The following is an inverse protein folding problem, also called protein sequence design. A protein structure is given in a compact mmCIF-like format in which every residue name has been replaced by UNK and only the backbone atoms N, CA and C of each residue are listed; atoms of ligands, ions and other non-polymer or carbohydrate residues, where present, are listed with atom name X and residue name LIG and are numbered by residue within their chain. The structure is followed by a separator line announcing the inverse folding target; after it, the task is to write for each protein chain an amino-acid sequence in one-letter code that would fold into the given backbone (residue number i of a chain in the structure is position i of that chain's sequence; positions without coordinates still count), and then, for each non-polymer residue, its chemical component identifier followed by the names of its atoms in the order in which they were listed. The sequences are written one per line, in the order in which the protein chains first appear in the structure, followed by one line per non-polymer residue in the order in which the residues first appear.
data_IF_097058657503
#
_entry.id   IF_097058657503
#
_cell.length_a   1.000
_cell.length_b   1.000
_cell.length_c   1.000
_cell.angle_alpha   90.00
_cell.angle_beta   90.00
_cell.angle_gamma   90.00
#
_symmetry.space_group_name_H-M   'P 1'
#
loop_
_entity.id
_entity.type
_entity.pdbx_description
1 polymer ?
#
# COMPACT_ATOMS: atom_id res chain seq x y z
N UNK A 1 34.21 -16.85 5.30
CA UNK A 1 34.06 -16.44 3.87
C UNK A 1 33.00 -16.93 2.67
N UNK A 2 32.42 -18.17 2.76
CA UNK A 2 31.65 -18.69 1.81
C UNK A 2 30.25 -18.67 2.22
N UNK A 3 29.79 -18.33 3.65
CA UNK A 3 28.24 -17.76 3.80
C UNK A 3 28.17 -16.33 3.57
N UNK A 4 29.28 -15.37 3.72
CA UNK A 4 29.16 -13.84 3.19
C UNK A 4 28.67 -13.92 1.92
N UNK A 5 29.58 -14.85 0.98
CA UNK A 5 29.16 -15.07 -0.42
C UNK A 5 27.95 -15.38 -0.69
N UNK A 6 27.65 -16.60 -0.20
CA UNK A 6 26.50 -17.26 -0.02
C UNK A 6 25.17 -16.15 0.24
N UNK A 7 25.26 -15.11 1.01
CA UNK A 7 24.37 -13.87 1.74
C UNK A 7 24.42 -12.59 0.57
N UNK A 8 25.35 -12.45 -0.01
CA UNK A 8 25.65 -11.27 -0.84
C UNK A 8 25.22 -11.92 -2.40
N UNK A 9 25.41 -13.12 -2.35
CA UNK A 9 24.98 -13.75 -3.83
C UNK A 9 23.19 -13.84 -3.83
N UNK A 10 22.83 -13.89 -2.72
CA UNK A 10 21.14 -13.55 -2.52
C UNK A 10 20.71 -12.56 -2.54
N UNK A 11 21.13 -11.52 -1.95
CA UNK A 11 20.60 -10.35 -1.62
C UNK A 11 20.98 -9.50 -3.55
N UNK A 12 22.04 -9.50 -4.10
CA UNK A 12 21.95 -8.95 -5.07
C UNK A 12 21.14 -9.55 -6.12
N UNK A 13 20.65 -11.02 -6.63
CA UNK A 13 19.70 -11.79 -7.31
C UNK A 13 18.38 -11.30 -7.19
N UNK A 14 17.91 -11.06 -5.23
CA UNK A 14 16.97 -10.33 -5.03
C UNK A 14 17.05 -9.02 -6.07
N UNK A 15 17.48 -8.42 -5.37
CA UNK A 15 17.75 -6.67 -6.07
C UNK A 15 17.53 -6.79 -7.83
N UNK A 16 18.20 -7.71 -8.16
CA UNK A 16 18.41 -7.63 -9.58
C UNK A 16 16.86 -8.34 -10.21
N UNK A 17 16.21 -9.03 -9.70
CA UNK A 17 14.63 -9.77 -9.83
C UNK A 17 13.93 -8.24 -9.72
N UNK A 18 13.95 -7.82 -8.56
CA UNK A 18 13.31 -6.51 -8.43
C UNK A 18 13.20 -5.26 -9.14
N UNK A 19 14.92 -5.15 -9.68
CA UNK A 19 14.74 -4.22 -10.98
C UNK A 19 13.84 -4.76 -12.03
N UNK A 20 14.77 -5.90 -12.40
CA UNK A 20 14.02 -6.65 -13.68
C UNK A 20 12.30 -6.44 -13.80
N UNK A 21 11.77 -6.75 -12.09
CA UNK A 21 9.83 -6.14 -12.61
C UNK A 21 10.28 -4.77 -12.92
N UNK A 22 10.70 -4.16 -12.31
CA UNK A 22 10.76 -2.30 -12.29
C UNK A 22 10.68 -2.18 -13.68
N UNK A 23 11.85 -2.76 -14.36
CA UNK A 23 11.81 -2.32 -15.65
C UNK A 23 10.85 -2.58 -16.79
N UNK A 24 10.49 -4.54 -16.50
CA UNK A 24 9.31 -4.68 -17.39
C UNK A 24 8.10 -4.22 -17.07
N UNK A 25 7.52 -3.61 -16.06
CA UNK A 25 6.32 -2.68 -15.45
C UNK A 25 6.74 -1.39 -16.32
N UNK A 26 7.99 -0.90 -16.63
CA UNK A 26 8.33 0.41 -17.12
C UNK A 26 7.79 0.68 -18.78
N UNK A 27 7.76 -0.57 -18.90
CA UNK A 27 7.75 -0.86 -20.51
C UNK A 27 6.05 -1.37 -20.90
N UNK A 28 5.32 -1.21 -20.08
CA UNK A 28 4.51 -1.90 -20.14
C UNK A 28 3.36 -0.76 -19.31
N UNK A 29 3.65 0.61 -19.13
CA UNK A 29 3.01 1.36 -19.06
C UNK A 29 2.25 2.12 -20.22
N UNK A 30 0.85 2.83 -19.66
CA UNK A 30 0.52 3.94 -20.74
C UNK A 30 0.79 5.45 -19.80
N UNK A 31 0.74 6.56 -20.51
CA UNK A 31 1.18 7.62 -20.44
C UNK A 31 0.20 8.55 -20.05
N UNK A 32 -0.27 8.26 -18.77
CA UNK A 32 -1.69 8.72 -18.63
C UNK A 32 -1.79 8.55 -17.16
N UNK A 33 -2.16 9.59 -16.19
CA UNK A 33 -1.97 9.56 -14.59
C UNK A 33 -2.65 8.79 -14.05
N UNK A 34 -3.99 8.09 -14.65
CA UNK A 34 -4.69 7.00 -13.87
C UNK A 34 -4.01 6.17 -14.26
N UNK A 35 -3.36 5.59 -14.91
CA UNK A 35 -2.64 4.43 -15.37
C UNK A 35 -1.01 4.35 -14.57
N UNK A 36 -0.58 5.27 -14.28
CA UNK A 36 0.54 5.99 -13.07
C UNK A 36 0.04 5.60 -12.10
N UNK A 37 -1.07 5.98 -11.59
CA UNK A 37 -1.62 6.11 -9.96
C UNK A 37 -2.34 4.81 -9.85
N UNK A 38 -3.17 4.38 -10.60
CA UNK A 38 -4.20 2.76 -10.75
C UNK A 38 -3.77 1.98 -11.72
N UNK A 39 -2.95 1.49 -12.70
CA UNK A 39 -2.64 0.40 -13.24
C UNK A 39 -3.97 0.74 -14.38
N UNK A 40 -4.63 1.85 -14.47
CA UNK A 40 -5.75 1.51 -15.72
C UNK A 40 -6.90 1.16 -14.80
N UNK A 41 -6.91 0.68 -13.67
CA UNK A 41 -7.43 -0.07 -12.70
C UNK A 41 -8.07 -1.51 -13.45
N UNK A 42 -6.59 -2.20 -14.34
CA UNK A 42 -6.88 -3.45 -14.94
C UNK A 42 -5.93 -4.40 -13.92
N UNK A 43 -5.66 -4.31 -12.76
CA UNK A 43 -4.86 -5.04 -12.07
C UNK A 43 -6.07 -6.26 -11.68
N UNK A 44 -5.63 -7.36 -11.43
CA UNK A 44 -6.94 -8.62 -10.77
C UNK A 44 -6.82 -8.30 -9.35
N UNK A 45 -8.30 -7.87 -8.63
CA UNK A 45 -8.16 -7.43 -7.81
C UNK A 45 -7.22 -8.11 -5.97
N UNK A 46 -7.16 -9.57 -6.54
CA UNK A 46 -6.68 -10.54 -5.88
C UNK A 46 -4.87 -9.77 -5.39
N UNK A 47 -4.42 -9.06 -7.04
CA UNK A 47 -2.87 -8.97 -6.87
C UNK A 47 -3.23 -7.66 -6.04
N UNK A 48 -4.01 -7.16 -6.35
CA UNK A 48 -4.35 -5.21 -5.81
C UNK A 48 -4.05 -5.63 -4.09
N UNK A 49 -5.44 -6.35 -3.58
CA UNK A 49 -5.21 -6.74 -2.48
C UNK A 49 -4.07 -7.44 -1.78
N UNK A 50 -3.40 -8.17 -2.33
CA UNK A 50 -1.61 -8.79 -2.06
C UNK A 50 -0.39 -7.52 -1.92
N UNK A 51 -1.08 -6.86 -2.65
CA UNK A 51 0.23 -5.53 -2.89
C UNK A 51 -0.24 -4.89 -1.89
N UNK A 52 -1.72 -4.32 -1.29
CA UNK A 52 -1.81 -3.58 -0.27
C UNK A 52 -1.59 -3.81 0.99
N UNK A 53 -1.73 -5.06 1.59
CA UNK A 53 -1.60 -6.27 2.39
C UNK A 53 0.36 -5.73 2.60
N UNK A 54 1.28 -6.41 1.22
CA UNK A 54 2.71 -6.11 1.37
C UNK A 54 2.98 -4.38 2.23
N UNK A 55 2.04 -3.25 1.33
CA UNK A 55 2.53 -2.07 1.24
C UNK A 55 2.07 -1.49 2.75
N UNK A 56 1.18 -2.24 3.97
CA UNK A 56 1.01 -2.51 5.17
C UNK A 56 1.83 -2.92 6.04
N UNK A 57 2.52 -3.56 5.71
CA UNK A 57 3.55 -4.30 6.33
C UNK A 57 5.04 -4.16 6.26
N UNK A 58 5.62 -3.72 7.28
CA UNK A 58 6.91 -3.66 7.57
C UNK A 58 8.15 -3.88 8.35
N UNK A 59 8.74 -4.28 8.04
CA UNK A 59 10.16 -5.10 8.88
C UNK A 59 9.80 -4.50 10.67
N UNK A 60 9.72 -3.12 10.87
CA UNK A 60 9.40 -2.83 11.93
C UNK A 60 8.39 -3.30 13.15
N UNK A 61 7.25 -3.13 12.43
CA UNK A 61 5.71 -4.11 13.03
C UNK A 61 6.38 -5.22 12.60
N UNK A 62 6.94 -6.29 11.95
CA UNK A 62 7.25 -7.49 12.12
C UNK A 62 7.84 -8.24 13.15
N UNK A 63 8.72 -7.46 13.66
CA UNK A 63 9.49 -7.69 14.39
C UNK A 63 8.78 -7.45 16.11
N UNK A 64 7.86 -6.02 15.93
CA UNK A 64 7.34 -5.50 17.18
C UNK A 64 6.34 -6.59 17.30
N UNK A 65 5.45 -7.51 16.41
CA UNK A 65 4.29 -8.44 16.27
C UNK A 65 5.13 -10.05 17.10
N UNK A 66 6.22 -10.51 16.43
CA UNK A 66 6.91 -11.34 17.02
C UNK A 66 7.70 -11.16 18.40
N UNK A 67 7.81 -10.14 18.92
CA UNK A 67 8.24 -9.50 20.23
C UNK A 67 7.06 -9.62 21.02
N UNK A 68 6.19 -9.01 20.49
CA UNK A 68 4.43 -9.26 21.32
C UNK A 68 3.95 -10.55 21.71
N UNK A 69 4.18 -11.37 20.70
CA UNK A 69 4.14 -12.97 21.06
C UNK A 69 4.72 -13.47 21.77
N UNK A 70 5.83 -13.09 21.96
CA UNK A 70 7.54 -13.69 22.92
C UNK A 70 6.50 -13.50 24.17
N UNK A 71 6.42 -12.68 24.65
CA UNK A 71 5.95 -11.79 26.05
C UNK A 71 4.73 -12.29 26.35
N UNK A 72 3.58 -12.34 25.25
CA UNK A 72 1.86 -12.62 25.77
C UNK A 72 1.62 -14.10 25.62
N UNK A 73 2.42 -14.96 24.76
CA UNK A 73 2.22 -16.29 24.52
C UNK A 73 1.47 -16.38 23.73
N UNK A 74 0.40 -17.68 23.47
CA UNK A 74 -0.20 -18.24 22.41
C UNK A 74 -1.89 -17.09 22.73
N UNK A 75 -1.84 -16.19 23.62
CA UNK A 75 -3.19 -14.95 23.35
C UNK A 75 -2.72 -14.03 22.33
N UNK A 76 -2.00 -13.96 22.16
CA UNK A 76 -1.55 -12.47 21.17
C UNK A 76 -2.12 -13.52 19.89
N UNK A 77 -2.53 -14.78 19.68
CA UNK A 77 -3.11 -15.35 18.18
C UNK A 77 -4.75 -14.49 18.51
N UNK A 78 -5.12 -13.78 19.41
CA UNK A 78 -6.37 -13.03 19.33
C UNK A 78 -6.41 -11.92 18.55
N UNK A 79 -5.35 -11.09 18.89
CA UNK A 79 -4.85 -9.72 17.81
C UNK A 79 -5.07 -10.10 16.27
N UNK A 80 -4.12 -11.44 15.68
CA UNK A 80 -4.16 -11.45 14.93
C UNK A 80 -5.37 -11.67 13.97
N UNK A 81 -6.18 -12.86 14.73
CA UNK A 81 -7.23 -13.28 14.12
C UNK A 81 -8.62 -12.09 14.20
N UNK A 82 -8.20 -11.23 15.21
CA UNK A 82 -9.66 -9.81 15.07
C UNK A 82 -8.98 -9.01 14.33
N UNK A 83 -7.41 -8.86 14.05
CA UNK A 83 -7.20 -7.93 12.89
C UNK A 83 -7.67 -8.43 11.09
N UNK A 84 -7.28 -10.24 11.29
CA UNK A 84 -8.07 -10.45 10.21
C UNK A 84 -9.21 -10.33 9.60
N UNK A 85 -10.08 -10.37 10.75
CA UNK A 85 -11.69 -10.27 10.94
C UNK A 85 -11.55 -8.91 10.52
N UNK A 86 -10.84 -8.01 10.58
CA UNK A 86 -11.29 -6.30 10.72
C UNK A 86 -10.63 -6.21 9.08
N UNK A 87 -10.52 -6.37 8.65
CA UNK A 87 -9.22 -6.13 7.16
C UNK A 87 -10.24 -6.98 6.27
N UNK A 88 -10.95 -8.14 6.37
CA UNK A 88 -12.14 -8.55 5.45
C UNK A 88 -13.69 -7.74 6.24
N UNK A 89 -14.08 -7.52 6.87
CA UNK A 89 -14.71 -6.99 7.08
C UNK A 89 -14.82 -5.41 6.45
N UNK A 90 -13.82 -4.86 6.33
CA UNK A 90 -13.57 -3.83 5.85
C UNK A 90 -13.12 -3.59 4.19
N UNK A 91 -12.53 -4.58 3.62
CA UNK A 91 -12.61 -4.67 2.31
C UNK A 91 -13.99 -5.12 1.91
N UNK A 92 -14.47 -6.18 2.30
CA UNK A 92 -16.11 -6.25 1.90
C UNK A 92 -17.07 -4.83 2.03
N UNK A 93 -17.43 -4.68 3.44
CA UNK A 93 -18.04 -3.29 3.39
C UNK A 93 -17.87 -2.00 2.96
N UNK A 94 -16.39 -1.59 2.70
CA UNK A 94 -16.15 -0.23 2.42
C UNK A 94 -15.08 -0.36 1.18
N UNK A 95 -14.19 -0.96 1.30
CA UNK A 95 -12.94 -0.85 0.21
C UNK A 95 -13.82 -1.06 -1.17
N UNK A 96 -14.93 -1.96 -1.88
CA UNK A 96 -15.84 -2.52 -2.79
C UNK A 96 -16.78 -1.35 -3.06
N UNK A 97 -17.12 -0.73 -1.86
CA UNK A 97 -17.89 0.54 -2.15
C UNK A 97 -17.27 2.00 -2.31
N UNK A 98 -16.46 1.70 -2.17
CA UNK A 98 -15.48 3.11 -2.04
C UNK A 98 -14.66 2.98 -3.58
N UNK A 99 -14.59 2.04 -3.96
CA UNK A 99 -13.89 1.48 -5.82
C UNK A 99 -14.52 2.10 -6.68
N UNK A 100 -16.12 1.48 -5.94
CA UNK A 100 -17.71 1.84 -6.75
C UNK A 100 -17.19 3.25 -7.13
N UNK A 101 -17.51 4.14 -6.24
CA UNK A 101 -17.90 5.63 -6.46
C UNK A 101 -16.53 6.24 -6.53
N UNK A 102 -15.35 6.11 -6.43
CA UNK A 102 -13.91 6.26 -7.07
C UNK A 102 -13.90 6.40 -8.89
N UNK A 103 -14.50 4.86 -8.91
CA UNK A 103 -14.54 5.17 -10.36
C UNK A 103 -16.03 6.02 -11.32
N UNK A 104 -16.80 5.92 -10.29
CA UNK A 104 -18.12 7.27 -11.10
C UNK A 104 -17.63 8.23 -11.32
N UNK A 105 -17.04 8.87 -10.25
CA UNK A 105 -16.61 10.15 -9.81
C UNK A 105 -15.14 10.69 -10.86
N UNK A 106 -14.99 9.54 -11.17
CA UNK A 106 -13.51 9.99 -12.37
C UNK A 106 -12.15 10.09 -11.11
N UNK A 107 -12.42 9.87 -10.35
CA UNK A 107 -11.19 10.18 -9.11
C UNK A 107 -10.14 9.23 -8.97
N UNK A 108 -8.89 9.56 -8.74
CA UNK A 108 -7.63 8.29 -8.89
C UNK A 108 -7.06 9.19 -7.56
N UNK A 109 -7.26 10.09 -7.19
CA UNK A 109 -6.61 10.23 -5.63
C UNK A 109 -7.86 10.65 -4.54
N UNK A 110 -7.11 10.08 -3.26
CA UNK A 110 -8.03 10.39 -2.31
C UNK A 110 -8.41 11.81 -2.05
N UNK A 111 -7.24 13.04 -2.78
CA UNK A 111 -7.51 14.44 -2.42
C UNK A 111 -8.63 14.88 -3.77
N UNK A 112 -8.79 14.07 -4.65
CA UNK A 112 -9.52 14.33 -5.65
C UNK A 112 -10.81 13.70 -5.58
N UNK A 113 -10.73 12.49 -4.74
CA UNK A 113 -12.38 11.21 -4.37
C UNK A 113 -13.07 12.68 -3.57
N UNK A 114 -12.06 13.31 -2.14
CA UNK A 114 -12.87 14.17 -1.25
C UNK A 114 -13.36 15.42 -1.34
N UNK A 115 -12.86 15.86 -2.57
CA UNK A 115 -13.41 17.72 -3.24
C UNK A 115 -14.01 17.19 -4.07
N UNK A 116 -15.02 16.20 -4.17
CA UNK A 116 -15.95 16.34 -5.29
C UNK A 116 -17.07 16.13 -4.56
N UNK A 117 -18.13 16.83 -4.90
CA UNK A 117 -19.82 17.22 -4.41
C UNK A 117 -19.65 18.54 -3.52
N UNK A 118 -18.55 18.94 -2.59
CA UNK A 118 -18.87 20.24 -2.07
C UNK A 118 -18.22 21.20 -2.24
N UNK A 119 -19.55 22.48 -2.23
CA UNK A 119 -19.20 24.11 -2.53
C UNK A 119 -17.82 24.43 -1.38
N UNK A 120 -16.83 24.76 -2.20
CA UNK A 120 -15.56 24.66 -1.62
C UNK A 120 -14.48 23.66 -1.90
N UNK A 121 -14.75 23.10 -2.79
CA UNK A 121 -14.09 21.59 -3.31
C UNK A 121 -12.24 22.17 -3.06
N UNK A 122 -12.21 22.94 -3.41
CA UNK A 122 -10.67 23.52 -3.98
C UNK A 122 -9.73 23.73 -2.17
N UNK A 123 -10.40 24.23 -1.35
CA UNK A 123 -9.70 24.35 -0.20
C UNK A 123 -9.80 23.07 0.25
N UNK A 124 -10.48 22.07 0.55
CA UNK A 124 -10.36 20.92 0.77
C UNK A 124 -9.05 19.85 0.00
N UNK A 125 -9.45 19.83 -1.06
CA UNK A 125 -8.46 19.13 -2.29
C UNK A 125 -6.84 19.89 -1.67
N UNK A 126 -6.51 20.67 -1.32
CA UNK A 126 -5.44 21.67 -1.43
C UNK A 126 -4.89 20.94 0.26
N UNK A 127 -5.88 21.42 1.49
CA UNK A 127 -5.47 20.58 2.27
C UNK A 127 -5.62 19.23 3.24
N UNK A 128 -6.36 18.53 2.33
CA UNK A 128 -5.88 17.18 1.97
C UNK A 128 -5.05 16.59 1.18
N UNK A 129 -4.61 17.90 -0.04
CA UNK A 129 -2.76 17.68 -0.53
C UNK A 129 -1.66 17.70 -0.01
N UNK A 130 -1.93 18.63 0.93
CA UNK A 130 -1.01 19.28 2.08
C UNK A 130 -0.62 18.37 3.11
N UNK A 131 -1.56 17.10 3.63
CA UNK A 131 -1.52 16.48 4.70
C UNK A 131 -0.46 16.01 4.02
N UNK A 132 -1.36 15.07 2.78
CA UNK A 132 -0.72 13.76 2.47
C UNK A 132 0.25 13.95 1.96
N UNK A 133 1.22 15.16 1.69
CA UNK A 133 2.82 15.64 1.33
C UNK A 133 3.24 15.48 2.53
N UNK A 134 2.79 16.03 3.65
CA UNK A 134 3.37 16.30 4.85
C UNK A 134 3.85 15.36 5.54
N UNK A 135 2.76 13.89 5.43
CA UNK A 135 2.62 12.72 5.94
C UNK A 135 3.70 11.68 5.20
N UNK A 136 3.76 11.90 3.35
CA UNK A 136 5.06 11.30 2.77
C UNK A 136 6.32 11.65 2.97
N UNK A 137 6.86 13.04 3.39
CA UNK A 137 8.03 14.06 3.51
C UNK A 137 7.97 13.63 5.03
N UNK A 138 7.49 13.39 6.02
CA UNK A 138 7.83 12.85 7.13
C UNK A 138 8.07 11.44 7.08
N UNK A 139 7.18 10.52 6.26
CA UNK A 139 7.71 9.19 6.12
C UNK A 139 9.46 8.90 5.32
N UNK A 140 9.74 9.54 4.59
CA UNK A 140 10.90 9.83 4.24
C UNK A 140 11.99 10.17 4.81
N UNK A 141 11.69 10.83 6.15
CA UNK A 141 12.81 11.80 7.06
C UNK A 141 12.61 10.66 8.33
N UNK A 142 11.55 9.34 8.24
CA UNK A 142 12.09 8.62 9.36
C UNK A 142 12.28 7.34 8.78
N UNK A 143 12.48 6.70 7.84
CA UNK A 143 12.96 6.00 7.15
C UNK A 143 14.43 5.58 6.96
#
# INVERSE_FOLDING_TARGET
MAKQVGIALTFIMFLLLFTAVGIYSATRKQNTTTDYLLASRNVNPWLTALSAMATGQSGFLFIAQVGFAYKIGISSLWLTIGWAIGDYLAWYFIFKRLRQLSEETASDTVSSFLSQNMKGSRFIAIISAIITIVFLVQRGRNA
#
